data_IF_103521168171
#
_entry.id   IF_103521168171
#
_cell.length_a   1.000
_cell.length_b   1.000
_cell.length_c   1.000
_cell.angle_alpha   90.00
_cell.angle_beta   90.00
_cell.angle_gamma   90.00
#
_symmetry.space_group_name_H-M   'P 1'
#
loop_
_entity.id
_entity.type
_entity.pdbx_description
1 polymer ?
#
# COMPACT_ATOMS: atom_id res chain seq x y z
N UNK A 1 -4.57 -8.00 9.86
CA UNK A 1 -5.71 -8.45 9.04
C UNK A 1 -6.77 -7.88 9.10
N UNK A 2 -7.54 -7.64 7.88
CA UNK A 2 -9.21 -7.41 8.20
C UNK A 2 -10.35 -8.34 8.58
N UNK A 3 -11.31 -7.84 9.16
CA UNK A 3 -12.36 -9.09 9.42
C UNK A 3 -13.10 -9.43 8.66
N UNK A 4 -13.36 -8.80 7.62
CA UNK A 4 -14.39 -9.19 6.76
C UNK A 4 -13.89 -9.11 5.18
N UNK A 5 -14.72 -9.57 3.94
CA UNK A 5 -14.63 -9.45 3.22
C UNK A 5 -14.70 -8.33 2.68
N UNK A 6 -15.69 -7.84 2.81
CA UNK A 6 -16.36 -6.34 2.54
C UNK A 6 -15.71 -5.03 2.85
N UNK A 7 -14.71 -5.07 3.90
CA UNK A 7 -13.38 -4.21 4.47
C UNK A 7 -12.49 -4.54 3.26
N UNK A 8 -12.19 -5.39 2.98
CA UNK A 8 -11.69 -6.16 1.57
C UNK A 8 -11.67 -5.28 0.26
N UNK A 9 -12.88 -5.39 0.13
CA UNK A 9 -13.55 -5.09 -1.11
C UNK A 9 -13.53 -3.41 -1.05
N UNK A 10 -13.74 -2.92 -0.27
CA UNK A 10 -13.51 -1.07 0.22
C UNK A 10 -11.90 -1.04 0.37
N UNK A 11 -11.12 -1.78 0.68
CA UNK A 11 -9.49 -1.09 0.12
C UNK A 11 -9.74 -1.34 -0.97
N UNK A 12 -10.02 -2.63 -1.98
CA UNK A 12 -9.66 -2.66 -3.39
C UNK A 12 -10.44 -1.30 -4.21
N UNK A 13 -11.51 -1.25 -3.99
CA UNK A 13 -12.05 0.39 -4.46
C UNK A 13 -11.39 1.55 -4.17
N UNK A 14 -10.44 1.68 -3.13
CA UNK A 14 -9.61 2.82 -2.76
C UNK A 14 -8.52 2.70 -3.15
N UNK A 15 -8.26 1.65 -4.15
CA UNK A 15 -6.49 1.10 -4.81
C UNK A 15 -5.60 0.90 -3.71
N UNK A 16 -5.84 0.55 -2.63
CA UNK A 16 -5.18 -0.15 -1.79
C UNK A 16 -4.96 -1.64 -2.21
N UNK A 17 -4.42 -1.90 -3.30
CA UNK A 17 -4.56 -2.74 -3.74
C UNK A 17 -3.14 -4.32 -2.94
N UNK A 18 -2.28 -3.46 -2.34
CA UNK A 18 -1.47 -4.93 -1.57
C UNK A 18 -2.09 -4.88 -0.53
N UNK A 19 -2.63 -4.55 0.39
CA UNK A 19 -3.70 -4.44 1.54
C UNK A 19 -4.53 -5.71 1.04
N UNK A 20 -5.54 -5.11 0.09
CA UNK A 20 -6.43 -6.37 -0.58
C UNK A 20 -6.03 -7.82 -0.61
N UNK A 21 -4.76 -7.67 -1.49
CA UNK A 21 -3.72 -9.15 -1.96
C UNK A 21 -4.20 -10.10 -0.73
N UNK A 22 -4.04 -9.57 0.46
CA UNK A 22 -4.08 -10.22 1.72
C UNK A 22 -5.82 -11.07 1.95
N UNK A 23 -6.49 -10.42 0.96
CA UNK A 23 -7.89 -11.29 1.73
C UNK A 23 -7.87 -12.47 1.21
N UNK A 24 -7.08 -13.04 0.14
CA UNK A 24 -6.66 -14.60 -0.26
C UNK A 24 -6.08 -15.19 0.92
N UNK A 25 -5.68 -14.69 1.74
CA UNK A 25 -5.34 -15.26 3.03
C UNK A 25 -6.25 -15.28 4.02
N UNK A 26 -6.68 -14.32 4.36
CA UNK A 26 -7.97 -14.05 4.75
C UNK A 26 -9.29 -15.01 5.07
N UNK A 27 -9.39 -15.27 3.82
CA UNK A 27 -10.72 -15.98 3.07
C UNK A 27 -9.83 -17.82 3.43
N UNK A 28 -8.94 -18.04 2.79
CA UNK A 28 -8.18 -19.73 3.43
C UNK A 28 -8.23 -19.56 5.08
N UNK A 29 -7.87 -18.39 5.99
CA UNK A 29 -7.85 -18.75 7.47
C UNK A 29 -9.36 -18.62 7.48
N UNK A 30 -10.64 -17.92 7.16
CA UNK A 30 -11.32 -17.83 7.86
C UNK A 30 -12.06 -19.21 7.96
N UNK A 31 -12.08 -20.26 6.74
CA UNK A 31 -12.76 -21.24 6.10
C UNK A 31 -11.56 -22.75 6.89
N UNK A 32 -10.98 -22.26 6.95
CA UNK A 32 -10.01 -23.87 7.79
C UNK A 32 -9.18 -24.40 6.30
N UNK A 33 -8.66 -23.52 5.43
CA UNK A 33 -8.16 -24.44 4.29
C UNK A 33 -7.01 -24.93 4.20
N UNK A 34 -6.46 -26.19 4.43
CA UNK A 34 -5.42 -26.62 4.49
C UNK A 34 -4.53 -26.23 2.99
N UNK A 35 -4.70 -25.57 2.10
CA UNK A 35 -4.28 -26.12 0.83
C UNK A 35 -4.91 -24.96 -0.05
N UNK A 36 -4.51 -24.80 -1.33
CA UNK A 36 -5.16 -24.12 -2.42
C UNK A 36 -6.92 -24.53 -3.07
N UNK A 37 -6.70 -25.84 -2.98
CA UNK A 37 -8.36 -26.61 -3.16
C UNK A 37 -9.58 -25.74 -2.49
N UNK A 38 -10.69 -25.69 -3.48
CA UNK A 38 -11.58 -24.69 -3.11
C UNK A 38 -11.57 -23.61 -2.80
N UNK A 39 -10.40 -22.98 -2.61
CA UNK A 39 -10.34 -21.12 -2.45
C UNK A 39 -10.83 -20.70 -3.35
N UNK A 40 -10.22 -20.42 -4.66
CA UNK A 40 -11.18 -19.95 -6.02
C UNK A 40 -12.89 -19.66 -5.47
N UNK A 41 -13.14 -20.56 -5.49
CA UNK A 41 -14.72 -21.22 -5.45
C UNK A 41 -14.85 -20.23 -4.16
N UNK A 42 -14.17 -20.08 -3.18
CA UNK A 42 -14.76 -19.39 -2.04
C UNK A 42 -14.87 -17.84 -2.09
N UNK A 43 -13.42 -17.34 -3.13
CA UNK A 43 -13.39 -16.19 -2.99
C UNK A 43 -14.04 -15.73 -4.13
N UNK A 44 -14.91 -16.69 -5.23
CA UNK A 44 -15.82 -16.49 -6.37
C UNK A 44 -17.26 -16.41 -5.45
N UNK A 45 -17.81 -17.15 -4.51
CA UNK A 45 -18.90 -17.02 -3.44
C UNK A 45 -18.78 -15.80 -2.90
N UNK A 46 -17.89 -15.42 -2.28
CA UNK A 46 -17.45 -13.97 -1.23
C UNK A 46 -17.81 -12.86 -2.02
N UNK A 47 -17.26 -12.60 -3.26
CA UNK A 47 -17.50 -11.63 -4.41
C UNK A 47 -18.97 -11.91 -5.36
N UNK A 48 -19.62 -12.41 -5.40
CA UNK A 48 -21.10 -12.38 -5.17
C UNK A 48 -21.86 -11.68 -4.28
N UNK A 49 -21.27 -12.16 -2.94
CA UNK A 49 -22.31 -11.65 -1.83
C UNK A 49 -22.00 -10.25 -1.90
N UNK A 50 -20.54 -9.75 -2.05
CA UNK A 50 -20.37 -8.53 -1.94
C UNK A 50 -21.11 -7.61 -3.10
N UNK A 51 -21.44 -8.05 -4.12
CA UNK A 51 -21.80 -7.08 -5.51
C UNK A 51 -20.52 -6.71 -6.18
N UNK A 52 -20.08 -7.33 -7.09
CA UNK A 52 -19.07 -6.85 -7.75
C UNK A 52 -19.67 -6.07 -9.16
N UNK A 53 -19.07 -4.89 -9.12
CA UNK A 53 -19.68 -4.09 -10.63
C UNK A 53 -18.37 -3.93 -11.76
N UNK A 54 -19.04 -3.25 -12.50
CA UNK A 54 -17.97 -2.78 -13.99
C UNK A 54 -16.66 -2.02 -12.73
N UNK A 55 -16.87 -1.04 -11.78
CA UNK A 55 -15.61 -0.44 -11.57
C UNK A 55 -14.81 -1.02 -10.54
N UNK A 56 -15.26 -2.61 -10.02
CA UNK A 56 -14.47 -3.37 -9.50
C UNK A 56 -13.49 -4.51 -10.48
N UNK A 57 -14.22 -4.26 -11.80
CA UNK A 57 -13.55 -5.23 -13.23
C UNK A 57 -12.31 -4.16 -13.43
N UNK A 58 -12.30 -2.88 -13.49
CA UNK A 58 -11.82 -1.62 -13.85
C UNK A 58 -10.42 -1.86 -12.91
N UNK A 59 -10.98 -1.92 -11.51
CA UNK A 59 -9.73 -2.05 -10.54
C UNK A 59 -8.91 -2.79 -11.00
N UNK A 60 -9.40 -4.07 -11.27
CA UNK A 60 -8.89 -5.62 -11.34
C UNK A 60 -7.71 -5.16 -12.71
N UNK A 61 -8.72 -4.44 -13.49
CA UNK A 61 -7.45 -4.34 -14.89
C UNK A 61 -6.41 -3.51 -14.14
N UNK A 62 -6.18 -2.12 -13.47
CA UNK A 62 -5.45 -1.19 -12.96
C UNK A 62 -4.46 -2.69 -12.34
N UNK A 63 -4.86 -3.71 -11.27
CA UNK A 63 -3.91 -4.02 -10.68
C UNK A 63 -3.23 -5.32 -11.69
N UNK A 64 -4.26 -5.72 -12.04
CA UNK A 64 -3.15 -6.79 -13.22
C UNK A 64 -1.95 -5.85 -13.93
N UNK A 65 -1.86 -4.66 -14.20
CA UNK A 65 -0.89 -3.56 -15.23
C UNK A 65 -0.02 -3.54 -13.86
N UNK A 66 -0.08 -3.25 -12.74
CA UNK A 66 0.26 -3.42 -11.19
C UNK A 66 1.47 -4.61 -11.29
N UNK A 67 0.52 -5.71 -11.47
CA UNK A 67 1.48 -6.95 -11.07
C UNK A 67 2.35 -7.72 -12.19
N UNK A 68 2.07 -6.97 -13.40
CA UNK A 68 3.37 -6.82 -14.84
C UNK A 68 4.89 -6.53 -14.30
N UNK A 69 4.44 -5.61 -13.29
CA UNK A 69 5.90 -4.78 -13.06
C UNK A 69 7.06 -6.12 -13.04
N UNK A 70 8.19 -5.27 -13.03
CA UNK A 70 9.56 -6.59 -12.59
C UNK A 70 9.78 -7.23 -11.20
N UNK A 71 9.33 -6.23 -10.33
CA UNK A 71 9.66 -6.67 -8.97
C UNK A 71 8.43 -6.81 -8.17
N UNK A 72 7.42 -7.78 -8.23
CA UNK A 72 6.29 -8.71 -7.51
C UNK A 72 6.92 -9.76 -6.20
N UNK A 73 6.47 -9.73 -5.46
CA UNK A 73 6.92 -11.03 -4.30
C UNK A 73 5.78 -11.74 -5.03
N UNK A 74 6.29 -13.04 -5.13
CA UNK A 74 5.72 -14.34 -5.16
C UNK A 74 4.32 -14.57 -4.73
N UNK A 75 3.96 -14.51 -2.74
CA UNK A 75 3.01 -14.28 -2.71
C UNK A 75 1.82 -13.45 -3.12
N UNK A 76 2.18 -12.22 -2.98
CA UNK A 76 0.97 -11.09 -3.79
C UNK A 76 0.74 -11.33 -5.60
N UNK A 77 1.56 -12.44 -6.34
CA UNK A 77 1.46 -12.50 -7.25
C UNK A 77 0.67 -13.63 -7.53
N UNK A 78 1.12 -14.79 -6.65
CA UNK A 78 0.18 -15.71 -6.20
C UNK A 78 -1.55 -15.59 -5.67
N UNK A 79 -1.46 -14.81 -4.65
CA UNK A 79 -2.62 -13.81 -4.28
C UNK A 79 -3.36 -13.31 -5.67
N UNK A 80 -3.26 -12.54 -6.20
CA UNK A 80 -3.28 -11.97 -7.78
C UNK A 80 -4.14 -13.04 -8.47
N UNK A 81 -3.51 -13.78 -8.81
CA UNK A 81 -3.58 -15.11 -10.20
C UNK A 81 -5.31 -15.35 -9.55
N UNK A 82 -4.89 -15.48 -7.84
CA UNK A 82 -6.54 -16.55 -7.61
C UNK A 82 -7.10 -15.51 -7.79
N UNK A 83 -7.20 -14.20 -7.05
CA UNK A 83 -8.44 -13.41 -7.17
C UNK A 83 -8.65 -13.25 -8.83
N UNK A 84 -7.76 -12.96 -9.58
CA UNK A 84 -8.66 -12.94 -11.00
C UNK A 84 -9.31 -13.83 -11.37
N UNK A 85 -8.97 -15.21 -11.34
CA UNK A 85 -9.75 -16.68 -11.41
C UNK A 85 -10.80 -16.76 -10.65
N UNK A 86 -11.30 -16.30 -9.66
CA UNK A 86 -12.22 -15.90 -8.98
C UNK A 86 -13.44 -14.46 -9.97
N UNK A 87 -12.70 -13.52 -10.18
CA UNK A 87 -13.72 -12.46 -10.67
C UNK A 87 -13.99 -13.33 -12.08
N UNK A 88 -12.93 -14.00 -12.89
CA UNK A 88 -13.67 -14.62 -13.93
C UNK A 88 -14.69 -15.28 -14.13
N UNK A 89 -15.04 -16.38 -12.88
CA UNK A 89 -15.93 -16.83 -12.16
C UNK A 89 -17.15 -15.93 -12.19
N UNK A 90 -17.19 -14.93 -11.42
CA UNK A 90 -18.36 -14.15 -10.79
C UNK A 90 -19.14 -13.67 -11.93
N UNK A 91 -17.76 -13.13 -13.28
CA UNK A 91 -18.29 -12.31 -14.15
C UNK A 91 -18.97 -13.08 -15.05
N UNK A 92 -18.43 -14.71 -15.51
CA UNK A 92 -19.55 -15.55 -15.68
C UNK A 92 -20.65 -16.03 -15.33
N UNK A 93 -21.08 -15.87 -13.88
CA UNK A 93 -22.52 -16.27 -13.46
C UNK A 93 -23.51 -15.08 -13.34
N UNK A 94 -22.95 -13.98 -13.51
CA UNK A 94 -23.83 -12.49 -13.48
C UNK A 94 -23.75 -12.72 -14.87
N UNK A 95 -23.21 -12.47 -16.37
CA UNK A 95 -23.52 -13.17 -17.95
C UNK A 95 -24.62 -13.82 -18.01
N UNK A 96 -24.59 -15.11 -17.53
CA UNK A 96 -25.53 -16.28 -17.38
C UNK A 96 -27.13 -16.11 -16.49
N UNK A 97 -27.08 -15.18 -16.07
CA UNK A 97 -28.08 -14.51 -15.46
C UNK A 97 -29.17 -15.90 -14.31
N UNK A 98 -28.45 -15.90 -13.56
CA UNK A 98 -28.41 -17.33 -12.80
C UNK A 98 -29.37 -18.39 -12.37
N UNK A 99 -28.68 -18.77 -13.62
CA UNK A 99 -29.60 -20.69 -13.89
C UNK A 99 -28.82 -21.65 -13.25
N UNK A 100 -29.42 -21.96 -12.12
CA UNK A 100 -29.05 -23.24 -11.48
C UNK A 100 -27.90 -24.42 -11.95
N UNK A 101 -26.90 -24.91 -11.15
CA UNK A 101 -26.40 -25.82 -11.74
C UNK A 101 -25.39 -25.81 -13.05
N UNK A 102 -24.00 -25.13 -13.19
CA UNK A 102 -23.52 -25.15 -14.30
C UNK A 102 -22.73 -26.41 -14.46
N UNK A 103 -23.09 -27.64 -15.18
CA UNK A 103 -21.99 -28.61 -15.67
C UNK A 103 -20.82 -28.56 -16.00
N UNK A 104 -19.53 -29.14 -15.54
CA UNK A 104 -18.66 -29.05 -16.47
C UNK A 104 -18.36 -29.45 -17.57
N UNK A 105 -19.58 -28.78 -18.41
CA UNK A 105 -19.17 -29.79 -20.28
C UNK A 105 -19.47 -28.73 -21.02
N UNK A 106 -19.81 -27.09 -20.52
CA UNK A 106 -19.87 -26.04 -21.43
C UNK A 106 -18.65 -25.23 -21.24
N UNK A 107 -17.67 -25.61 -21.33
CA UNK A 107 -16.85 -24.47 -19.99
C UNK A 107 -15.79 -24.14 -21.82
N UNK A 108 -16.02 -24.57 -23.19
CA UNK A 108 -15.29 -24.09 -23.93
C UNK A 108 -15.24 -22.58 -24.36
N UNK A 109 -16.71 -21.74 -24.66
CA UNK A 109 -17.28 -20.85 -25.53
C UNK A 109 -17.37 -19.73 -24.46
N UNK A 110 -17.86 -19.97 -23.00
CA UNK A 110 -17.95 -18.70 -22.09
C UNK A 110 -16.43 -18.25 -21.60
N UNK A 111 -15.25 -18.49 -21.00
CA UNK A 111 -14.20 -18.16 -21.11
C UNK A 111 -13.91 -17.57 -21.86
N UNK A 112 -13.91 -17.52 -23.49
CA UNK A 112 -13.39 -16.47 -24.32
C UNK A 112 -14.21 -15.15 -24.36
N UNK A 113 -15.38 -15.42 -24.04
CA UNK A 113 -16.16 -14.00 -24.06
C UNK A 113 -16.03 -12.74 -22.81
N UNK A 114 -15.54 -13.32 -21.70
CA UNK A 114 -15.21 -12.67 -20.58
C UNK A 114 -13.95 -12.49 -20.36
N UNK A 115 -12.67 -13.33 -20.74
CA UNK A 115 -11.00 -12.93 -21.05
C UNK A 115 -11.51 -11.69 -22.30
N UNK A 116 -11.96 -12.06 -23.51
CA UNK A 116 -12.45 -10.67 -24.21
C UNK A 116 -13.39 -9.11 -23.66
N UNK A 117 -13.52 -9.39 -22.95
CA UNK A 117 -14.11 -8.14 -21.90
C UNK A 117 -13.52 -8.02 -21.22
N UNK A 118 -12.48 -8.69 -20.28
CA UNK A 118 -11.65 -8.05 -19.51
C UNK A 118 -10.36 -7.68 -20.34
N UNK A 119 -10.05 -8.05 -21.22
CA UNK A 119 -9.46 -7.53 -22.16
C UNK A 119 -9.32 -6.35 -23.34
N UNK A 120 -10.88 -5.83 -23.36
CA UNK A 120 -11.50 -4.76 -23.66
C UNK A 120 -11.28 -3.55 -22.70
N UNK A 121 -11.52 -3.90 -21.60
CA UNK A 121 -11.25 -3.06 -20.48
C UNK A 121 -9.81 -2.12 -20.11
N UNK A 122 -8.87 -3.43 -20.63
CA UNK A 122 -7.45 -3.58 -20.40
C UNK A 122 -7.10 -2.25 -21.34
N UNK A 123 -7.40 -2.44 -22.55
CA UNK A 123 -7.39 -1.35 -23.59
C UNK A 123 -7.92 -0.27 -23.41
N UNK A 124 -9.07 -0.60 -22.85
CA UNK A 124 -9.85 1.22 -22.55
C UNK A 124 -9.00 2.18 -21.70
N UNK A 125 -8.15 1.17 -20.98
CA UNK A 125 -7.36 2.22 -19.79
C UNK A 125 -6.16 3.40 -20.83
N UNK A 126 -6.32 4.36 -19.97
CA UNK A 126 -5.68 5.15 -20.83
C UNK A 126 -4.07 4.98 -20.51
N UNK A 127 -3.32 5.16 -21.23
CA UNK A 127 -1.66 4.85 -21.40
C UNK A 127 -1.04 5.78 -19.91
N UNK A 128 -1.23 7.47 -19.73
CA UNK A 128 -0.75 7.63 -19.21
C UNK A 128 -1.12 7.74 -17.49
N UNK A 129 -2.29 6.96 -17.38
CA UNK A 129 -2.99 6.35 -16.36
C UNK A 129 -2.27 5.19 -15.30
N UNK A 130 -1.84 4.48 -16.91
CA UNK A 130 -0.89 3.06 -16.03
C UNK A 130 0.37 3.35 -15.65
N UNK A 131 1.02 4.62 -16.30
CA UNK A 131 1.86 5.44 -16.46
C UNK A 131 2.02 5.84 -15.02
N UNK A 132 1.32 6.73 -14.58
CA UNK A 132 0.98 7.42 -13.41
C UNK A 132 1.11 6.49 -12.33
N UNK A 133 0.66 5.47 -12.20
CA UNK A 133 -0.18 4.03 -11.52
C UNK A 133 1.29 3.20 -11.22
N UNK A 134 1.72 3.28 -12.39
CA UNK A 134 3.35 2.30 -11.79
C UNK A 134 4.30 3.27 -11.37
N UNK A 135 4.50 4.95 -11.43
CA UNK A 135 5.40 5.52 -11.14
C UNK A 135 5.00 5.60 -9.54
N UNK A 136 3.48 5.80 -8.79
CA UNK A 136 3.27 5.59 -7.99
C UNK A 136 3.71 4.82 -7.09
N UNK A 137 2.88 3.31 -7.08
CA UNK A 137 3.46 2.66 -6.70
C UNK A 137 4.95 1.60 -6.94
N UNK A 138 5.71 1.96 -8.06
CA UNK A 138 6.88 1.45 -7.86
C UNK A 138 8.26 1.47 -6.61
N UNK A 139 8.09 2.85 -6.30
CA UNK A 139 8.39 3.02 -5.04
C UNK A 139 8.41 2.28 -3.70
N UNK A 140 7.17 2.42 -3.57
CA UNK A 140 6.48 1.35 -2.76
C UNK A 140 6.41 -0.03 -3.11
N UNK A 141 6.52 -0.45 -3.71
CA UNK A 141 6.82 -2.04 -4.03
C UNK A 141 7.92 -2.43 -3.96
N UNK A 142 9.27 -1.58 -4.26
CA UNK A 142 10.39 -1.84 -3.99
C UNK A 142 10.89 -1.81 -2.51
N UNK A 143 10.20 -0.81 -1.72
CA UNK A 143 10.54 -0.81 -0.25
C UNK A 143 9.77 -2.34 0.15
N UNK A 144 8.52 -2.65 0.01
CA UNK A 144 7.85 -3.94 -0.11
C UNK A 144 9.10 -5.06 0.17
N UNK A 145 9.44 -5.12 -1.09
CA UNK A 145 10.42 -6.17 -1.41
C UNK A 145 11.49 -6.07 -0.75
N UNK A 146 12.71 -5.32 -0.50
CA UNK A 146 13.28 -5.05 0.48
C UNK A 146 13.38 -5.34 1.45
N UNK A 147 12.02 -4.86 2.80
CA UNK A 147 11.44 -5.23 4.08
C UNK A 147 11.24 -6.65 4.15
N UNK A 148 10.90 -7.49 2.77
CA UNK A 148 10.43 -9.00 3.18
C UNK A 148 11.67 -9.40 3.15
N UNK A 149 12.67 -9.15 2.65
CA UNK A 149 13.99 -9.45 2.34
C UNK A 149 14.64 -9.56 3.45
N UNK A 150 14.89 -8.10 3.87
CA UNK A 150 14.99 -7.98 5.77
C UNK A 150 14.65 -8.97 6.68
N UNK A 151 12.97 -9.21 6.36
CA UNK A 151 12.87 -9.94 7.87
C UNK A 151 13.00 -11.58 7.12
N UNK A 152 13.21 -12.01 6.04
CA UNK A 152 13.54 -13.31 5.97
C UNK A 152 14.94 -13.40 6.19
N UNK A 153 15.71 -12.71 6.33
CA UNK A 153 17.38 -12.92 6.61
C UNK A 153 17.51 -12.78 7.87
N UNK A 154 16.77 -11.75 8.92
CA UNK A 154 16.92 -11.41 9.90
C UNK A 154 16.10 -12.74 10.71
N UNK A 155 15.44 -13.19 10.22
CA UNK A 155 14.95 -14.35 10.81
C UNK A 155 16.12 -15.69 11.11
N UNK A 156 16.82 -15.82 9.77
CA UNK A 156 17.10 -17.26 9.34
C UNK A 156 18.66 -16.81 9.66
N UNK A 157 19.31 -15.53 10.06
CA UNK A 157 20.73 -15.19 10.08
C UNK A 157 21.33 -15.51 11.35
N UNK A 158 22.59 -16.96 10.96
CA UNK A 158 23.25 -17.43 12.24
C UNK A 158 23.62 -16.18 12.97
N UNK A 159 24.08 -15.20 13.15
CA UNK A 159 24.59 -14.34 14.38
C UNK A 159 23.22 -13.77 15.20
N UNK A 160 22.74 -14.04 14.09
CA UNK A 160 21.12 -13.55 15.47
C UNK A 160 20.17 -14.16 16.55
N UNK A 161 21.26 -13.63 17.36
CA UNK A 161 20.39 -14.16 19.00
C UNK A 161 19.19 -14.17 19.20
N UNK A 162 17.99 -15.23 18.74
CA UNK A 162 16.95 -15.05 18.66
C UNK A 162 16.00 -14.99 20.66
N UNK A 163 16.87 -15.42 21.68
CA UNK A 163 16.47 -15.09 22.79
C UNK A 163 16.51 -13.93 23.10
N UNK A 164 17.32 -12.88 22.13
CA UNK A 164 17.47 -11.25 22.79
C UNK A 164 16.26 -10.57 22.41
N UNK A 165 15.94 -10.09 24.10
CA UNK A 165 14.34 -9.06 24.08
C UNK A 165 14.46 -8.09 22.73
N UNK A 166 15.63 -7.73 22.21
CA UNK A 166 15.41 -6.79 21.13
C UNK A 166 15.17 -6.99 19.78
N UNK A 167 15.69 -8.27 19.60
CA UNK A 167 15.25 -9.09 18.60
C UNK A 167 14.17 -8.75 18.33
N UNK A 168 12.73 -9.50 18.93
CA UNK A 168 11.36 -9.57 18.84
C UNK A 168 11.06 -8.69 18.51
N UNK A 169 11.33 -7.58 19.63
CA UNK A 169 10.96 -5.82 19.12
C UNK A 169 11.50 -5.40 17.78
N UNK A 170 12.49 -5.96 17.37
CA UNK A 170 13.28 -5.23 16.06
C UNK A 170 12.14 -6.20 14.77
N UNK A 171 12.01 -7.47 15.30
CA UNK A 171 11.39 -8.10 14.12
C UNK A 171 9.49 -7.49 13.73
N UNK A 172 9.28 -7.11 15.16
CA UNK A 172 7.57 -6.66 15.29
C UNK A 172 7.82 -5.36 14.30
N UNK A 173 8.98 -4.50 14.60
CA UNK A 173 8.68 -2.96 14.22
C UNK A 173 9.11 -3.06 12.65
N UNK A 174 9.62 -3.93 11.43
CA UNK A 174 9.55 -3.91 10.79
C UNK A 174 8.75 -4.69 10.05
N UNK A 175 7.64 -5.30 10.60
CA UNK A 175 6.35 -5.98 10.82
C UNK A 175 5.54 -5.16 10.43
N UNK A 176 5.65 -4.27 11.49
CA UNK A 176 4.57 -2.92 11.57
C UNK A 176 4.76 -2.43 10.32
N UNK A 177 6.41 -1.83 10.04
CA UNK A 177 6.61 -0.71 8.73
C UNK A 177 6.04 -1.64 7.62
N UNK A 178 5.97 -2.71 7.43
CA UNK A 178 5.64 -3.75 6.22
C UNK A 178 4.23 -3.80 6.03
N UNK A 179 3.20 -3.79 6.99
CA UNK A 179 1.94 -3.77 6.89
C UNK A 179 1.74 -2.28 6.89
N UNK A 180 2.22 -1.19 7.53
CA UNK A 180 1.69 0.19 7.31
C UNK A 180 1.79 0.82 5.84
N UNK A 181 3.48 -0.12 4.74
CA UNK A 181 3.50 0.22 3.38
C UNK A 181 2.45 -0.37 2.70
N UNK A 182 1.76 -1.54 3.13
CA UNK A 182 0.87 -2.02 2.18
C UNK A 182 -0.27 -1.12 1.60
N UNK A 183 -0.82 -0.60 3.45
CA UNK A 183 -1.83 0.36 2.64
C UNK A 183 -1.79 1.53 2.27
N UNK A 184 -1.01 1.61 2.03
CA UNK A 184 -0.76 2.96 0.83
C UNK A 184 -0.40 2.84 -0.48
N UNK A 185 -0.87 4.04 -1.34
CA UNK A 185 -0.96 4.23 -2.74
C UNK A 185 0.11 5.34 -3.42
N UNK A 186 0.86 5.90 -2.61
CA UNK A 186 1.77 6.48 -3.07
C UNK A 186 3.01 6.86 -1.65
N UNK A 187 4.56 7.20 -1.90
CA UNK A 187 5.03 7.78 -0.36
C UNK A 187 4.72 9.17 -0.83
N UNK A 188 3.95 9.55 0.05
CA UNK A 188 3.90 11.33 0.30
C UNK A 188 4.45 11.44 1.60
N UNK A 189 4.51 12.55 1.77
CA UNK A 189 5.52 13.51 2.39
C UNK A 189 4.80 13.05 3.80
N UNK A 190 4.07 12.48 4.09
CA UNK A 190 3.41 11.67 5.87
C UNK A 190 3.96 10.33 5.98
N UNK A 191 3.69 9.98 4.80
CA UNK A 191 4.41 8.34 4.23
C UNK A 191 5.69 8.00 4.56
N UNK A 192 6.40 9.35 4.36
CA UNK A 192 8.55 9.58 4.16
C UNK A 192 8.17 9.83 5.57
N UNK A 193 7.82 10.80 6.65
CA UNK A 193 7.63 10.89 8.16
C UNK A 193 8.16 9.72 8.82
N UNK A 194 6.10 9.18 8.06
CA UNK A 194 6.27 7.80 9.27
C UNK A 194 7.38 6.76 9.02
N UNK A 195 7.77 6.45 7.87
CA UNK A 195 8.91 5.55 7.25
C UNK A 195 10.19 6.20 8.38
N UNK A 196 10.60 7.23 8.20
CA UNK A 196 11.80 8.08 8.70
C UNK A 196 11.52 7.81 10.54
N UNK A 197 10.18 7.60 10.99
CA UNK A 197 10.49 7.16 12.48
C UNK A 197 10.20 6.23 12.54
N UNK A 198 9.51 4.85 11.80
CA UNK A 198 9.92 3.38 11.82
C UNK A 198 11.59 2.83 11.84
N UNK A 199 12.47 3.81 11.07
CA UNK A 199 13.68 3.25 10.61
C UNK A 199 14.64 3.89 11.96
N UNK A 200 14.26 5.40 12.19
CA UNK A 200 14.87 5.61 13.67
C UNK A 200 15.12 4.78 14.88
N UNK A 201 13.19 3.93 14.99
CA UNK A 201 12.80 2.81 16.44
C UNK A 201 13.42 2.04 15.97
N UNK A 202 13.89 1.05 14.48
CA UNK A 202 14.68 0.03 14.26
C UNK A 202 15.88 0.31 14.75
N UNK A 203 16.45 2.21 14.32
CA UNK A 203 18.47 1.85 14.53
C UNK A 203 18.24 1.54 16.12
N UNK A 204 17.69 1.88 16.75
CA UNK A 204 17.86 2.41 18.05
C UNK A 204 17.62 0.69 18.73
N UNK A 205 16.86 -0.01 17.82
CA UNK A 205 17.02 -1.83 18.57
C UNK A 205 18.34 -2.53 18.70
N UNK A 206 19.77 -1.77 18.57
CA UNK A 206 20.82 -2.40 17.97
C UNK A 206 21.03 -3.43 16.88
N UNK A 207 20.55 -2.78 16.11
CA UNK A 207 20.76 -3.91 14.40
C UNK A 207 22.15 -3.98 14.33
N UNK A 208 22.34 -5.06 13.94
CA UNK A 208 23.54 -6.35 13.42
C UNK A 208 23.87 -5.08 12.32
N UNK A 209 25.59 -5.00 12.13
CA UNK A 209 26.10 -4.40 11.08
C UNK A 209 25.53 -4.18 9.53
N UNK A 210 25.19 -5.78 9.29
CA UNK A 210 24.78 -6.31 7.94
C UNK A 210 23.19 -5.81 7.66
N UNK A 211 22.27 -5.63 8.91
CA UNK A 211 21.39 -5.17 8.73
C UNK A 211 20.73 -3.55 7.89
N UNK A 212 22.23 -2.70 8.34
CA UNK A 212 22.31 -0.97 7.78
C UNK A 212 22.25 -1.22 6.34
N UNK A 213 22.46 -2.20 5.80
CA UNK A 213 22.50 -2.55 4.58
C UNK A 213 20.47 -2.19 3.77
N UNK A 214 20.03 -3.35 4.33
CA UNK A 214 18.73 -2.94 4.45
C UNK A 214 18.24 -1.56 4.90
N UNK A 215 18.34 -0.77 6.15
CA UNK A 215 17.86 0.27 6.47
C UNK A 215 17.83 1.07 5.84
N UNK A 216 19.01 1.35 4.91
CA UNK A 216 19.56 2.25 3.94
C UNK A 216 18.82 2.22 2.87
N UNK A 217 19.01 0.76 2.40
CA UNK A 217 17.91 0.88 1.12
C UNK A 217 16.42 1.14 1.52
N UNK A 218 15.58 1.09 2.33
CA UNK A 218 14.58 1.46 2.71
C UNK A 218 14.26 2.51 2.84
N UNK A 219 15.39 3.61 3.20
CA UNK A 219 15.42 5.30 3.80
C UNK A 219 16.48 5.53 3.70
N UNK A 220 17.18 6.20 2.68
CA UNK A 220 18.40 6.99 2.75
C UNK A 220 18.43 7.88 3.30
N UNK A 221 19.97 8.56 3.72
CA UNK A 221 19.62 9.60 4.22
C UNK A 221 19.33 11.09 3.72
N UNK A 222 19.86 10.80 2.08
CA UNK A 222 19.50 12.13 1.58
C UNK A 222 17.51 12.51 1.15
N UNK A 223 17.09 11.43 1.77
CA UNK A 223 15.63 11.77 1.76
C UNK A 223 15.22 12.34 3.03
N UNK A 224 16.20 12.57 3.77
CA UNK A 224 15.46 13.31 5.28
C UNK A 224 16.30 14.68 4.88
N UNK A 225 17.74 15.07 4.11
CA UNK A 225 18.01 16.41 3.84
C UNK A 225 16.90 16.88 3.07
N UNK A 226 16.27 16.34 2.29
CA UNK A 226 15.44 16.48 1.03
C UNK A 226 13.79 17.02 2.08
N UNK A 227 13.44 16.51 2.95
CA UNK A 227 12.49 16.43 3.85
C UNK A 227 12.70 17.93 4.76
N UNK A 228 13.88 18.12 5.16
CA UNK A 228 14.21 18.72 6.06
C UNK A 228 14.42 20.42 5.11
N UNK A 229 14.70 20.21 3.79
CA UNK A 229 14.50 21.19 2.52
C UNK A 229 13.16 21.94 2.14
N UNK A 230 12.54 20.77 2.25
CA UNK A 230 11.09 20.89 1.87
C UNK A 230 9.90 21.63 2.90
N UNK A 231 10.44 20.99 4.51
CA UNK A 231 10.05 21.89 5.49
C UNK A 231 10.27 23.17 5.91
N UNK A 232 11.62 23.46 5.59
CA UNK A 232 12.70 24.16 5.89
C UNK A 232 11.70 25.58 4.54
N UNK A 233 11.51 25.20 3.69
CA UNK A 233 11.38 25.95 2.49
C UNK A 233 9.39 26.44 2.53
N UNK A 234 8.86 25.72 3.26
CA UNK A 234 7.72 25.74 3.94
C UNK A 234 7.35 26.44 5.46
N UNK A 235 7.65 26.15 5.89
CA UNK A 235 7.87 27.17 7.32
C UNK A 235 8.37 28.75 6.82
N UNK A 236 9.74 28.90 5.43
CA UNK A 236 10.18 30.04 5.65
C UNK A 236 9.13 30.66 4.36
N UNK A 237 8.42 29.92 4.02
CA UNK A 237 7.41 30.84 2.58
C UNK A 237 5.98 31.16 4.09
N UNK A 238 6.08 30.69 4.98
CA UNK A 238 5.17 30.93 6.23
C UNK A 238 5.47 31.98 6.61
N UNK A 239 6.76 32.02 7.27
CA UNK A 239 7.19 33.65 7.77
C UNK A 239 7.18 34.64 6.70
N UNK A 240 7.46 34.71 5.56
CA UNK A 240 7.63 36.03 4.59
C UNK A 240 5.96 36.48 4.51
N UNK A 241 4.67 35.11 4.64
CA UNK A 241 3.65 35.81 4.43
C UNK A 241 3.13 36.55 5.45
N UNK A 242 3.94 36.51 6.68
CA UNK A 242 3.17 36.62 7.97
C UNK A 242 4.42 38.37 8.34
N UNK A 243 5.54 37.95 7.48
CA UNK A 243 6.32 39.66 7.83
C UNK A 243 5.58 40.38 6.60
N UNK A 244 5.04 39.85 5.11
CA UNK A 244 4.75 40.82 4.28
C UNK A 244 3.14 41.45 4.49
N UNK A 245 2.33 41.28 5.35
CA UNK A 245 1.41 41.51 6.16
C UNK A 245 0.59 43.06 6.77
N UNK A 246 2.35 43.47 7.02
CA UNK A 246 1.97 44.53 8.13
C UNK A 246 3.22 45.65 7.72
N UNK A 247 2.44 46.57 6.08
CA UNK A 247 3.07 47.79 5.75
C UNK A 247 2.44 48.64 6.72
N UNK A 248 3.08 49.34 7.21
CA UNK A 248 2.72 50.77 8.27
C UNK A 248 1.54 51.10 8.55
N UNK A 249 2.00 51.50 9.97
CA UNK A 249 1.20 52.81 10.10
C UNK A 249 1.66 54.06 11.15
N UNK A 250 2.58 54.66 11.03
CA UNK A 250 3.02 55.65 11.83
C UNK A 250 1.87 56.30 12.40
N UNK A 251 1.81 56.85 13.52
CA UNK A 251 1.31 57.32 14.07
C UNK A 251 1.97 57.84 15.37
N UNK A 252 2.60 59.19 15.48
CA UNK A 252 2.78 60.64 16.27
C UNK A 252 2.13 60.42 17.66
N UNK A 253 3.23 61.08 18.62
CA UNK A 253 3.30 62.10 19.48
C UNK A 253 2.56 61.91 20.57
N UNK A 254 2.71 61.79 21.85
CA UNK A 254 2.16 62.21 22.97
C UNK A 254 3.34 62.73 24.14
N UNK A 255 3.57 63.89 24.40
CA UNK A 255 4.61 64.47 25.53
C UNK A 255 3.83 64.67 26.18
N UNK A 256 3.58 63.71 27.92
CA UNK A 256 3.85 64.37 29.22
C UNK A 256 4.94 63.79 30.14
N UNK A 257 5.30 64.79 30.52
CA UNK A 257 6.34 64.78 32.22
C UNK A 257 5.00 64.86 33.40
N UNK A 258 5.90 64.63 33.80
CA UNK A 258 5.20 65.57 34.81
C UNK A 258 7.25 65.03 36.27
N UNK A 259 7.25 66.24 36.66
CA UNK A 259 7.83 67.12 37.99
C UNK A 259 7.76 65.92 38.82
N UNK A 260 8.95 65.85 39.89
CA UNK A 260 8.45 66.54 41.17
C UNK A 260 9.75 66.76 41.71
N UNK A 261 9.67 68.26 42.36
CA UNK A 261 10.74 68.89 43.45
C UNK A 261 10.31 68.38 44.46
N UNK A 262 11.20 67.16 45.55
CA UNK A 262 11.75 67.89 46.41
C UNK A 262 13.20 67.47 47.24
#
# INVERSE_FOLDING_TARGET
>A
MLDSTFKYMQQFRAKRFFLFLEWCTFVAMKHNLPGSEGLIDLLAEELISCGIDEHDIYNLALLDHLMQAEEILPEQFYAYISIKAAFFIVMERIHLGDTKSISLTEENHSHSQQEEFFNQTLVRIPTQEIINLKQKFAPIINKLCIIKQYLLILRDHPEVNRNQQLYLSRVCLIENLYSYLKIQSELSGAVLSELADYIKKIRNQAPLPWEFEYIEKIYSKSVIEQLTDSITNKLFKFTVFFTAANPHHNSTINKKTPNPKN
#
